data_IF_574056130471
#
_entry.id   IF_574056130471
#
_cell.length_a   1.000
_cell.length_b   1.000
_cell.length_c   1.000
_cell.angle_alpha   90.00
_cell.angle_beta   90.00
_cell.angle_gamma   90.00
#
_symmetry.space_group_name_H-M   'P 1'
#
loop_
_entity.id
_entity.type
_entity.pdbx_description
1 polymer ?
#
# COMPACT_ATOMS: atom_id res chain seq x y z
N UNK A 1 -33.58 -22.97 -52.72
CA UNK A 1 -32.75 -21.69 -52.28
C UNK A 1 -33.70 -21.39 -50.88
N UNK A 2 -32.96 -21.61 -49.95
CA UNK A 2 -31.97 -21.29 -48.81
C UNK A 2 -32.78 -20.17 -47.98
N UNK A 3 -32.41 -20.76 -46.57
CA UNK A 3 -32.09 -20.56 -45.51
C UNK A 3 -31.43 -19.46 -44.61
N UNK A 4 -31.84 -18.91 -43.84
CA UNK A 4 -31.85 -19.00 -42.68
C UNK A 4 -32.62 -18.51 -41.74
N UNK A 5 -32.97 -19.09 -40.55
CA UNK A 5 -32.50 -19.98 -39.02
C UNK A 5 -31.86 -18.49 -38.26
N UNK A 6 -32.31 -18.88 -37.41
CA UNK A 6 -31.66 -18.56 -35.74
C UNK A 6 -31.43 -17.22 -35.55
N UNK A 7 -31.30 -16.30 -34.73
CA UNK A 7 -31.55 -17.12 -33.06
C UNK A 7 -31.98 -16.24 -32.45
N UNK A 8 -32.94 -16.76 -30.95
CA UNK A 8 -33.60 -16.47 -30.22
C UNK A 8 -32.20 -16.46 -29.20
N UNK A 9 -31.73 -15.15 -28.48
CA UNK A 9 -30.93 -14.93 -27.54
C UNK A 9 -31.62 -14.95 -25.90
N UNK A 10 -31.44 -16.35 -25.81
CA UNK A 10 -32.24 -16.88 -24.57
C UNK A 10 -31.30 -16.63 -23.63
N UNK A 11 -30.56 -15.38 -23.13
CA UNK A 11 -29.33 -14.66 -21.75
C UNK A 11 -30.43 -15.80 -20.77
N UNK A 12 -29.72 -17.21 -20.42
CA UNK A 12 -30.42 -18.06 -19.34
C UNK A 12 -29.55 -17.49 -18.06
N UNK A 13 -30.07 -16.33 -17.65
CA UNK A 13 -29.44 -15.69 -16.39
C UNK A 13 -30.02 -16.97 -15.16
N UNK A 14 -29.27 -17.65 -14.68
CA UNK A 14 -29.11 -18.87 -14.17
C UNK A 14 -29.09 -17.78 -13.15
N UNK A 15 -30.51 -17.73 -12.29
CA UNK A 15 -30.92 -16.87 -11.13
C UNK A 15 -30.37 -18.02 -9.56
N UNK A 16 -29.05 -17.80 -9.17
CA UNK A 16 -27.87 -17.68 -8.55
C UNK A 16 -28.94 -17.44 -6.97
N UNK A 17 -29.47 -18.63 -6.38
CA UNK A 17 -30.14 -18.42 -4.75
C UNK A 17 -29.40 -16.58 -4.99
N UNK A 18 -30.70 -15.93 -3.83
CA UNK A 18 -30.55 -15.21 -3.11
C UNK A 18 -29.93 -15.00 -1.82
N UNK A 19 -28.72 -15.48 -2.66
CA UNK A 19 -27.82 -15.64 -1.19
C UNK A 19 -27.17 -14.23 -0.64
N UNK A 20 -27.26 -14.09 0.17
CA UNK A 20 -27.10 -12.46 1.19
C UNK A 20 -25.73 -12.27 0.63
N UNK A 21 -25.33 -10.86 0.57
CA UNK A 21 -24.44 -10.28 0.21
C UNK A 21 -23.28 -10.95 0.42
N UNK A 22 -23.28 -11.11 2.15
CA UNK A 22 -21.74 -11.64 2.88
C UNK A 22 -21.66 -13.00 2.17
N UNK A 23 -21.92 -14.06 2.09
CA UNK A 23 -21.83 -15.47 2.02
C UNK A 23 -21.43 -15.45 0.26
N UNK A 24 -22.35 -14.50 -0.60
CA UNK A 24 -21.95 -14.64 -1.89
C UNK A 24 -20.33 -14.41 -2.40
N UNK A 25 -20.01 -13.55 -1.22
CA UNK A 25 -18.44 -12.27 -1.79
C UNK A 25 -17.70 -13.84 -0.69
N UNK A 26 -18.04 -14.48 -0.18
CA UNK A 26 -17.21 -15.96 0.46
C UNK A 26 -16.97 -17.18 -0.42
N UNK A 27 -18.32 -17.66 -0.95
CA UNK A 27 -17.98 -18.60 -2.08
C UNK A 27 -17.50 -18.40 -3.56
N UNK A 28 -17.79 -17.38 -3.95
CA UNK A 28 -17.92 -16.67 -5.68
C UNK A 28 -16.94 -15.59 -5.24
N UNK A 29 -15.74 -15.03 -4.95
CA UNK A 29 -15.20 -13.76 -4.72
C UNK A 29 -14.90 -13.24 -5.90
N UNK A 30 -14.61 -13.78 -7.24
CA UNK A 30 -14.43 -13.35 -8.91
C UNK A 30 -15.39 -13.04 -9.47
N UNK A 31 -16.83 -13.84 -8.83
CA UNK A 31 -18.18 -13.67 -9.76
C UNK A 31 -18.84 -12.61 -9.32
N UNK A 32 -18.48 -12.03 -7.76
CA UNK A 32 -18.73 -11.23 -6.95
C UNK A 32 -18.05 -9.63 -7.49
N UNK A 33 -17.07 -9.75 -7.84
CA UNK A 33 -16.35 -8.50 -8.21
C UNK A 33 -16.56 -8.15 -9.41
N UNK A 34 -16.77 -9.48 -10.44
CA UNK A 34 -16.91 -8.78 -11.53
C UNK A 34 -18.40 -8.11 -12.15
N UNK A 35 -19.12 -8.37 -11.22
CA UNK A 35 -20.54 -7.79 -11.34
C UNK A 35 -20.17 -6.02 -10.73
N UNK A 36 -20.04 -6.47 -9.92
CA UNK A 36 -19.61 -4.93 -9.63
C UNK A 36 -18.67 -4.16 -10.45
N UNK A 37 -17.43 -4.44 -10.95
CA UNK A 37 -16.93 -3.72 -12.20
C UNK A 37 -17.58 -3.47 -14.04
N UNK A 38 -18.49 -4.56 -13.75
CA UNK A 38 -19.84 -4.35 -15.01
C UNK A 38 -20.91 -3.46 -14.37
N UNK A 39 -20.71 -3.10 -13.46
CA UNK A 39 -21.73 -1.87 -12.94
C UNK A 39 -20.63 -0.42 -12.61
N UNK A 40 -19.46 -0.61 -13.22
CA UNK A 40 -18.96 0.60 -12.96
C UNK A 40 -18.63 1.03 -11.23
N UNK A 41 -19.07 0.49 -10.64
CA UNK A 41 -19.46 0.70 -9.11
C UNK A 41 -18.19 -0.18 -8.22
N UNK A 42 -17.46 0.30 -7.54
CA UNK A 42 -16.72 -0.47 -6.41
C UNK A 42 -17.64 -1.27 -4.93
N UNK A 43 -17.36 -2.63 -4.79
CA UNK A 43 -18.18 -2.78 -3.53
C UNK A 43 -18.40 -2.02 -2.09
N UNK A 44 -17.58 -0.95 -2.07
CA UNK A 44 -17.91 0.26 -1.27
C UNK A 44 -18.75 1.10 -1.31
N UNK A 45 -19.41 1.09 -2.92
CA UNK A 45 -20.24 2.09 -3.56
C UNK A 45 -19.56 3.50 -4.13
N UNK A 46 -18.13 3.27 -4.30
CA UNK A 46 -17.44 4.30 -4.32
C UNK A 46 -17.34 4.29 -6.02
N UNK A 47 -17.30 5.15 -6.83
CA UNK A 47 -16.89 4.59 -8.72
C UNK A 47 -15.51 4.50 -8.66
N UNK A 48 -15.00 4.24 -9.89
CA UNK A 48 -13.69 2.83 -9.99
C UNK A 48 -12.26 3.98 -9.89
N UNK A 49 -12.60 5.31 -10.30
CA UNK A 49 -11.40 6.36 -10.29
C UNK A 49 -11.37 6.87 -8.97
N UNK A 50 -12.10 6.66 -7.89
CA UNK A 50 -12.09 8.03 -6.91
C UNK A 50 -12.01 6.46 -5.32
N UNK A 51 -10.51 7.57 -4.93
CA UNK A 51 -9.84 6.82 -3.99
C UNK A 51 -10.75 7.10 -2.48
N UNK A 52 -10.02 6.23 -1.51
CA UNK A 52 -10.81 5.83 0.06
C UNK A 52 -10.36 7.36 0.50
N UNK A 53 -11.41 8.17 1.32
CA UNK A 53 -11.28 9.39 2.16
C UNK A 53 -9.31 9.00 3.09
N UNK A 54 -8.33 10.02 2.78
CA UNK A 54 -7.47 9.88 3.19
C UNK A 54 -7.42 11.16 4.30
N UNK A 55 -7.29 10.77 5.31
CA UNK A 55 -6.97 11.85 6.54
C UNK A 55 -5.15 11.63 7.16
N UNK A 56 -4.96 12.82 6.96
CA UNK A 56 -3.47 13.29 7.40
C UNK A 56 -3.38 13.76 8.99
N UNK A 57 -2.47 13.35 9.64
CA UNK A 57 -1.88 14.26 10.93
C UNK A 57 -0.69 14.26 11.24
N UNK A 58 -0.08 15.28 11.08
CA UNK A 58 1.49 15.03 11.36
C UNK A 58 1.54 15.38 12.87
N UNK A 59 2.65 14.99 13.40
CA UNK A 59 3.19 15.36 14.30
C UNK A 59 2.39 14.63 15.85
N UNK A 60 1.96 13.07 15.04
CA UNK A 60 1.00 12.23 16.25
C UNK A 60 2.47 11.42 17.01
N UNK A 61 3.64 11.38 16.67
CA UNK A 61 4.43 11.00 17.91
C UNK A 61 5.53 12.18 18.06
N UNK A 62 5.55 12.47 19.43
CA UNK A 62 5.88 13.75 20.14
C UNK A 62 7.55 13.47 20.38
N UNK A 63 8.19 11.95 20.50
CA UNK A 63 9.50 11.90 20.76
C UNK A 63 10.19 11.32 19.42
N UNK A 64 9.55 11.73 18.15
CA UNK A 64 10.44 11.88 16.93
C UNK A 64 10.56 12.77 16.43
N UNK A 65 12.03 13.41 15.66
CA UNK A 65 12.16 14.13 15.03
C UNK A 65 11.04 15.05 13.93
N UNK A 66 10.36 13.56 13.40
CA UNK A 66 9.31 14.35 12.31
C UNK A 66 8.03 12.91 12.65
N UNK A 67 6.94 13.12 12.49
CA UNK A 67 5.96 12.09 12.32
C UNK A 67 5.05 12.44 11.52
N UNK A 68 4.24 11.37 11.68
CA UNK A 68 3.00 11.70 10.47
C UNK A 68 2.16 10.19 10.23
N UNK A 69 0.98 10.64 10.87
CA UNK A 69 0.15 9.27 10.38
C UNK A 69 -1.05 9.74 9.32
N UNK A 70 -1.01 8.69 8.76
CA UNK A 70 -2.00 8.46 7.08
C UNK A 70 -3.05 7.54 7.37
N UNK A 71 -4.41 7.97 7.34
CA UNK A 71 -5.78 7.11 7.09
C UNK A 71 -5.96 7.19 5.80
N UNK A 72 -6.25 5.90 5.09
CA UNK A 72 -6.52 5.72 4.13
C UNK A 72 -8.15 4.47 4.33
N UNK A 73 -8.89 4.95 4.37
CA UNK A 73 -10.35 4.37 4.64
C UNK A 73 -9.67 3.21 6.33
N UNK A 74 -9.94 2.32 6.11
CA UNK A 74 -9.53 1.11 6.64
C UNK A 74 -7.64 1.05 7.07
N UNK A 75 -7.13 1.75 6.07
CA UNK A 75 -5.43 1.06 6.56
C UNK A 75 -4.87 2.50 6.96
N UNK A 76 -4.38 2.10 7.97
CA UNK A 76 -3.38 3.57 8.80
C UNK A 76 -2.20 3.00 8.66
N UNK A 77 -1.12 3.86 8.48
CA UNK A 77 0.16 4.27 8.14
C UNK A 77 1.01 5.08 9.05
N UNK A 78 1.65 4.74 10.08
CA UNK A 78 2.20 5.83 10.71
C UNK A 78 3.41 5.58 10.33
N UNK A 79 4.30 6.90 10.06
CA UNK A 79 5.91 7.38 9.78
C UNK A 79 6.04 7.91 10.81
N UNK A 80 7.73 7.80 11.44
CA UNK A 80 8.90 8.74 12.28
C UNK A 80 9.80 8.28 11.57
N UNK A 81 10.73 9.78 11.57
CA UNK A 81 12.45 10.04 11.49
C UNK A 81 12.51 10.39 12.25
N UNK A 82 14.08 9.90 12.87
CA UNK A 82 14.60 9.96 13.59
C UNK A 82 16.08 10.14 13.24
N UNK A 83 16.77 11.85 13.46
CA UNK A 83 17.52 11.74 13.24
C UNK A 83 19.31 11.31 13.98
N UNK A 84 19.64 10.60 13.79
CA UNK A 84 21.44 10.62 14.44
C UNK A 84 22.26 10.85 14.18
N UNK A 85 23.71 11.34 14.50
CA UNK A 85 25.07 11.78 14.28
C UNK A 85 25.64 10.58 13.66
N UNK A 86 26.16 10.02 12.64
CA UNK A 86 26.56 8.96 13.00
C UNK A 86 27.75 9.06 11.74
N UNK A 87 28.66 8.19 11.39
CA UNK A 87 30.22 8.40 10.94
C UNK A 87 29.68 7.56 9.13
N UNK A 88 30.17 8.53 8.42
CA UNK A 88 29.61 8.39 7.54
C UNK A 88 30.24 7.62 6.77
N UNK A 89 29.87 6.62 5.37
CA UNK A 89 30.45 5.47 4.79
C UNK A 89 31.61 6.00 4.10
N UNK A 90 32.79 5.03 4.48
CA UNK A 90 33.89 4.85 4.19
C UNK A 90 34.61 5.61 2.25
N UNK A 91 32.97 4.74 1.62
CA UNK A 91 33.03 5.15 0.30
C UNK A 91 32.92 6.90 -0.35
N UNK A 92 31.82 7.45 0.75
CA UNK A 92 31.08 8.42 0.56
C UNK A 92 31.71 9.32 1.89
N UNK A 93 32.99 9.97 2.10
CA UNK A 93 32.80 10.44 3.33
C UNK A 93 32.23 12.09 3.61
N UNK A 94 31.78 12.72 2.35
CA UNK A 94 30.86 13.74 2.08
C UNK A 94 29.28 13.69 1.69
N UNK A 95 28.97 12.76 2.36
CA UNK A 95 27.57 12.14 2.34
C UNK A 95 27.06 11.41 3.30
N UNK A 96 25.60 11.80 3.75
CA UNK A 96 25.23 11.38 5.12
C UNK A 96 24.10 9.77 4.01
N UNK A 97 23.18 8.97 5.06
CA UNK A 97 22.83 8.39 4.65
C UNK A 97 21.45 8.00 5.51
N UNK A 98 20.56 7.71 4.43
CA UNK A 98 18.74 7.35 4.58
C UNK A 98 18.46 5.61 4.85
N UNK A 99 18.01 5.43 5.97
CA UNK A 99 17.79 3.78 5.82
C UNK A 99 16.23 3.66 5.91
N UNK A 100 15.65 4.33 5.13
CA UNK A 100 13.99 3.62 5.17
C UNK A 100 13.69 2.14 5.76
N UNK A 101 12.91 1.95 6.58
CA UNK A 101 12.70 0.45 6.54
C UNK A 101 11.07 0.57 7.17
N UNK A 102 10.09 -0.39 6.69
CA UNK A 102 9.22 -0.84 6.66
C UNK A 102 8.80 -2.03 7.88
N UNK A 103 8.18 -1.78 8.70
CA UNK A 103 7.59 -2.86 9.60
C UNK A 103 5.91 -3.40 9.37
N UNK A 104 5.67 -4.41 9.38
CA UNK A 104 4.59 -5.24 8.96
C UNK A 104 3.69 -5.94 10.69
N UNK A 105 3.80 -5.28 11.57
CA UNK A 105 3.40 -6.02 12.62
C UNK A 105 1.86 -6.76 12.66
N UNK A 106 1.68 -8.07 14.04
CA UNK A 106 1.22 -8.14 13.80
C UNK A 106 -0.42 -7.44 14.00
N UNK A 107 -0.10 -6.58 14.83
CA UNK A 107 -1.03 -5.61 15.45
C UNK A 107 -2.11 -5.00 13.49
N UNK A 108 -1.35 -4.64 12.51
CA UNK A 108 -1.47 -4.55 11.06
C UNK A 108 -2.39 -5.78 10.77
N UNK A 109 -2.45 -6.95 10.92
CA UNK A 109 -3.54 -8.21 10.28
C UNK A 109 -2.80 -9.60 11.27
N UNK A 110 -4.07 -10.10 12.05
CA UNK A 110 -3.31 -11.51 12.41
C UNK A 110 -2.76 -12.88 10.81
N UNK A 111 -2.51 -12.19 9.58
CA UNK A 111 -1.80 -12.53 8.99
C UNK A 111 -0.46 -12.17 8.85
N UNK A 112 0.29 -11.52 10.23
CA UNK A 112 1.64 -11.35 10.40
C UNK A 112 1.73 -11.87 11.65
N UNK A 113 3.12 -12.74 11.41
CA UNK A 113 3.17 -13.46 12.73
C UNK A 113 4.63 -12.60 13.21
N UNK A 114 4.17 -12.63 14.26
CA UNK A 114 5.96 -11.98 15.42
C UNK A 114 6.88 -12.91 14.88
N UNK A 115 8.27 -12.48 14.84
CA UNK A 115 8.91 -12.72 13.93
C UNK A 115 10.09 -11.96 12.91
N UNK A 116 11.14 -12.57 12.45
CA UNK A 116 11.47 -11.36 11.05
C UNK A 116 11.15 -10.95 10.28
N UNK A 117 11.40 -9.63 9.90
CA UNK A 117 10.52 -9.77 9.16
C UNK A 117 10.10 -10.13 7.75
N UNK A 118 8.59 -10.09 7.70
CA UNK A 118 8.45 -10.76 6.19
C UNK A 118 8.63 -10.66 5.46
N UNK A 119 8.59 -11.28 4.32
CA UNK A 119 8.85 -11.06 2.59
C UNK A 119 8.30 -9.71 2.00
N UNK A 120 7.15 -10.10 2.30
CA UNK A 120 6.81 -7.99 2.21
C UNK A 120 6.93 -6.85 2.49
N UNK A 121 7.79 -6.83 3.67
CA UNK A 121 8.07 -5.83 4.49
C UNK A 121 9.32 -5.84 3.85
N UNK A 122 9.99 -7.18 3.90
CA UNK A 122 11.33 -6.76 2.94
C UNK A 122 11.27 -6.01 1.82
N UNK A 123 10.74 -5.99 0.78
CA UNK A 123 10.57 -6.35 -0.79
C UNK A 123 10.04 -4.34 -0.47
N UNK A 124 9.09 -4.33 0.47
CA UNK A 124 8.82 -2.61 0.56
C UNK A 124 9.63 -1.67 1.30
N UNK A 125 10.62 -2.09 1.78
CA UNK A 125 11.87 -1.17 2.46
C UNK A 125 13.02 -1.59 1.58
N UNK A 126 13.37 -2.30 0.59
CA UNK A 126 14.10 -2.36 -0.57
C UNK A 126 13.62 -1.45 -1.82
N UNK A 127 12.22 -1.64 -1.99
CA UNK A 127 11.51 -0.80 -3.04
C UNK A 127 11.64 0.73 -2.47
N UNK A 128 11.23 0.96 -1.03
CA UNK A 128 11.16 2.62 -0.58
C UNK A 128 13.07 3.20 -0.82
N UNK A 129 13.91 2.46 -0.07
CA UNK A 129 15.04 2.62 -0.18
C UNK A 129 15.38 2.79 -1.94
N UNK A 130 15.29 2.21 -2.94
CA UNK A 130 15.14 2.53 -4.76
C UNK A 130 14.20 3.66 -4.80
N UNK A 131 13.46 4.18 -4.36
CA UNK A 131 12.73 5.03 -4.69
C UNK A 131 13.40 6.39 -4.09
N UNK A 132 14.07 6.39 -3.02
CA UNK A 132 14.46 7.56 -2.37
C UNK A 132 15.80 7.88 -3.06
N UNK A 133 17.09 6.52 -3.45
CA UNK A 133 18.14 6.60 -3.83
C UNK A 133 17.67 7.40 -5.66
N UNK A 134 16.80 6.73 -6.40
CA UNK A 134 16.40 7.04 -7.19
C UNK A 134 15.64 8.44 -8.08
N UNK A 135 14.77 9.04 -6.62
CA UNK A 135 14.23 10.39 -6.73
C UNK A 135 15.05 11.47 -6.04
N UNK A 136 16.03 11.16 -5.52
CA UNK A 136 16.78 12.33 -4.93
C UNK A 136 16.02 13.39 -4.31
N UNK A 137 14.91 12.61 -3.53
CA UNK A 137 14.38 14.06 -2.86
C UNK A 137 14.76 14.46 -1.81
N UNK A 138 16.35 14.03 -1.17
CA UNK A 138 17.05 14.48 -0.09
C UNK A 138 18.01 14.62 -0.51
N UNK A 139 18.55 15.45 -0.31
CA UNK A 139 20.43 15.77 -0.23
C UNK A 139 20.98 15.33 0.33
N UNK A 140 21.86 13.94 0.07
CA UNK A 140 22.61 13.79 0.86
C UNK A 140 23.76 14.14 1.57
N UNK A 141 24.53 15.29 0.34
CA UNK A 141 25.30 16.54 0.73
C UNK A 141 24.85 17.26 1.86
N UNK A 142 23.81 17.91 2.05
CA UNK A 142 22.67 18.31 3.09
C UNK A 142 22.74 17.91 4.32
N UNK A 143 23.12 16.45 4.23
CA UNK A 143 23.14 15.81 5.68
C UNK A 143 24.26 15.59 5.85
N UNK A 144 25.69 16.10 5.30
CA UNK A 144 26.81 16.01 6.24
C UNK A 144 27.30 17.19 7.29
N UNK A 145 27.90 16.85 8.07
CA UNK A 145 27.91 17.66 9.24
C UNK A 145 29.59 18.41 8.91
N UNK A 146 30.04 17.36 9.40
CA UNK A 146 31.93 17.62 8.54
C UNK A 146 32.10 16.34 8.18
N UNK A 147 32.33 16.35 6.97
CA UNK A 147 33.47 15.81 6.37
C UNK A 147 34.21 14.82 7.01
N UNK A 148 34.54 13.56 6.93
CA UNK A 148 35.08 12.37 7.51
C UNK A 148 35.15 12.03 9.15
N UNK A 149 34.18 13.03 9.90
CA UNK A 149 34.54 12.96 11.09
C UNK A 149 32.68 13.01 11.51
N UNK A 150 32.32 12.53 13.03
CA UNK A 150 30.74 12.68 13.51
C UNK A 150 30.59 13.59 14.23
#
# INVERSE_FOLDING_TARGET
>A
MATDSEAQSTSVTAQLPRLPFDIFRRIQPHEYFRRFIEQNVRPDGRPLHKFRKTTLTVGAISTADGSAMVRIGGTTVICGIKAEISEPKIRFPEEGYLVPNVELSPICSPKFRPGPPSEQAQVASEFLNKIMESSKIVSLKDLCIEPSKA
#
